data_IF_794757463226
#
_entry.id   IF_794757463226
#
_cell.length_a   1.000
_cell.length_b   1.000
_cell.length_c   1.000
_cell.angle_alpha   90.00
_cell.angle_beta   90.00
_cell.angle_gamma   90.00
#
_symmetry.space_group_name_H-M   'P 1'
#
loop_
_entity.id
_entity.type
_entity.pdbx_description
1 polymer ?
#
# COMPACT_ATOMS: atom_id res chain seq x y z
N UNK A 1 -59.84 29.73 21.91
CA UNK A 1 -59.02 29.37 20.95
C UNK A 1 -58.20 29.02 21.80
N UNK A 2 -57.82 27.64 22.19
CA UNK A 2 -57.28 26.24 21.95
C UNK A 2 -55.72 26.67 21.90
N UNK A 3 -54.90 26.45 23.02
CA UNK A 3 -53.59 26.06 23.13
C UNK A 3 -52.85 25.31 22.23
N UNK A 4 -52.31 25.51 20.80
CA UNK A 4 -51.14 24.88 20.41
C UNK A 4 -50.22 24.14 20.81
N UNK A 5 -50.57 22.53 21.23
CA UNK A 5 -49.80 22.61 22.11
C UNK A 5 -48.09 22.59 21.60
N UNK A 6 -46.91 22.68 22.46
CA UNK A 6 -45.53 22.60 21.67
C UNK A 6 -45.67 21.55 21.16
N UNK A 7 -45.90 20.45 21.59
CA UNK A 7 -45.34 18.73 21.18
C UNK A 7 -46.09 18.87 19.32
N UNK A 8 -46.74 19.42 18.86
CA UNK A 8 -47.38 19.69 17.56
C UNK A 8 -46.31 20.60 16.97
N UNK A 9 -45.81 21.16 17.53
CA UNK A 9 -44.59 22.48 16.69
C UNK A 9 -43.07 21.92 16.64
N UNK A 10 -43.20 20.49 17.74
CA UNK A 10 -42.13 19.75 17.82
C UNK A 10 -42.63 18.45 16.37
N UNK A 11 -43.02 18.22 16.73
CA UNK A 11 -43.71 17.09 15.74
C UNK A 11 -43.24 17.61 14.27
N UNK A 12 -43.99 18.98 13.99
CA UNK A 12 -43.83 19.32 12.69
C UNK A 12 -42.30 19.68 12.80
N UNK A 13 -41.60 20.42 13.29
CA UNK A 13 -40.10 20.59 13.26
C UNK A 13 -39.51 19.07 13.10
N UNK A 14 -39.54 18.24 13.82
CA UNK A 14 -39.20 16.66 13.30
C UNK A 14 -39.09 16.19 12.22
N UNK A 15 -40.71 16.72 11.40
CA UNK A 15 -41.19 16.06 10.41
C UNK A 15 -40.50 17.00 9.24
N UNK A 16 -40.20 18.34 9.64
CA UNK A 16 -39.21 19.13 8.42
C UNK A 16 -37.85 18.61 8.38
N UNK A 17 -37.20 18.30 9.74
CA UNK A 17 -35.63 17.77 9.67
C UNK A 17 -35.50 16.52 8.88
N UNK A 18 -36.77 15.67 9.09
CA UNK A 18 -36.96 14.07 8.23
C UNK A 18 -36.70 14.36 6.90
N UNK A 19 -37.73 15.62 6.41
CA UNK A 19 -37.70 15.70 4.95
C UNK A 19 -36.64 16.13 4.92
N UNK A 20 -36.25 17.01 4.78
CA UNK A 20 -34.73 17.47 4.53
C UNK A 20 -33.63 16.65 4.24
N UNK A 21 -33.55 16.19 5.44
CA UNK A 21 -32.68 14.88 5.45
C UNK A 21 -32.90 13.26 4.64
N UNK A 22 -33.96 13.71 4.12
CA UNK A 22 -34.56 12.20 2.67
C UNK A 22 -34.56 13.20 1.80
N UNK A 23 -34.65 14.49 1.42
CA UNK A 23 -34.01 15.20 0.42
C UNK A 23 -32.75 15.08 0.12
N UNK A 24 -31.72 15.35 1.24
CA UNK A 24 -30.65 15.52 1.06
C UNK A 24 -29.53 14.15 0.57
N UNK A 25 -30.60 12.70 1.23
CA UNK A 25 -30.08 11.60 0.60
C UNK A 25 -30.75 11.34 -0.76
N UNK A 26 -31.86 11.82 -0.78
CA UNK A 26 -32.28 11.78 -2.72
C UNK A 26 -31.30 12.53 -3.63
N UNK A 27 -30.68 13.74 -3.23
CA UNK A 27 -30.01 14.63 -3.88
C UNK A 27 -28.59 14.05 -3.72
N UNK A 28 -27.50 13.21 -3.15
CA UNK A 28 -26.75 13.03 -2.90
C UNK A 28 -26.88 11.19 -3.73
N UNK A 29 -27.22 10.46 -3.30
CA UNK A 29 -27.90 9.17 -4.23
C UNK A 29 -28.13 8.98 -5.68
N UNK A 30 -28.95 10.12 -6.04
CA UNK A 30 -30.12 10.22 -7.06
C UNK A 30 -28.93 10.39 -8.93
N UNK A 31 -27.66 10.62 -7.96
CA UNK A 31 -27.10 11.01 -9.33
C UNK A 31 -25.56 10.45 -9.98
N UNK A 32 -25.20 9.34 -8.97
CA UNK A 32 -24.24 8.40 -9.04
C UNK A 32 -25.01 6.57 -10.09
N UNK A 33 -25.78 7.51 -11.10
CA UNK A 33 -25.58 6.23 -12.01
C UNK A 33 -25.15 6.25 -13.58
N UNK A 34 -23.71 6.43 -13.00
CA UNK A 34 -22.65 5.66 -14.05
C UNK A 34 -22.69 3.70 -13.26
N UNK A 35 -23.83 3.26 -13.53
CA UNK A 35 -23.37 1.65 -13.11
C UNK A 35 -23.12 0.67 -14.61
N UNK A 36 -21.80 0.59 -14.36
CA UNK A 36 -21.05 -0.69 -15.17
C UNK A 36 -21.70 -1.82 -14.25
N UNK A 37 -22.79 -2.78 -14.70
CA UNK A 37 -22.77 -3.89 -14.15
C UNK A 37 -21.68 -4.78 -13.77
N UNK A 38 -20.89 -4.65 -12.68
CA UNK A 38 -20.12 -5.46 -12.43
C UNK A 38 -20.64 -6.35 -11.49
N UNK A 39 -20.78 -7.38 -11.72
CA UNK A 39 -21.96 -8.56 -11.42
C UNK A 39 -21.33 -9.40 -10.40
N UNK A 40 -22.19 -9.54 -9.52
CA UNK A 40 -21.85 -9.81 -8.27
C UNK A 40 -21.11 -11.44 -8.12
N UNK A 41 -19.83 -11.42 -8.04
CA UNK A 41 -18.88 -12.66 -8.25
C UNK A 41 -19.47 -13.39 -7.10
N UNK A 42 -20.00 -14.31 -7.57
CA UNK A 42 -20.27 -15.93 -7.11
C UNK A 42 -18.51 -16.55 -6.72
N UNK A 43 -17.63 -16.20 -5.96
CA UNK A 43 -17.21 -16.70 -5.30
C UNK A 43 -17.31 -18.41 -5.43
N UNK A 44 -17.55 -19.26 -6.33
CA UNK A 44 -17.94 -20.71 -6.14
C UNK A 44 -17.08 -21.76 -5.19
N UNK A 45 -16.32 -21.38 -3.89
CA UNK A 45 -16.00 -22.20 -3.17
C UNK A 45 -16.61 -23.33 -3.10
N UNK A 46 -17.83 -23.79 -3.96
CA UNK A 46 -18.19 -25.46 -2.93
C UNK A 46 -17.57 -27.04 -3.54
N UNK A 47 -16.43 -26.25 -4.28
CA UNK A 47 -15.83 -27.97 -5.17
C UNK A 47 -14.65 -28.25 -4.23
N UNK A 48 -14.35 -27.64 -2.55
CA UNK A 48 -12.68 -27.95 -2.18
C UNK A 48 -13.50 -28.54 -0.75
N UNK A 49 -14.84 -29.09 -0.22
CA UNK A 49 -14.73 -29.74 0.87
C UNK A 49 -13.89 -31.39 0.98
N UNK A 50 -12.71 -30.45 1.56
CA UNK A 50 -11.46 -31.40 1.98
C UNK A 50 -10.60 -31.04 3.30
N UNK A 51 -11.23 -30.76 4.32
CA UNK A 51 -10.70 -30.74 5.92
C UNK A 51 -9.76 -29.59 6.49
N UNK A 52 -10.49 -28.56 6.28
CA UNK A 52 -9.76 -27.44 7.39
C UNK A 52 -9.97 -28.07 8.11
N UNK A 53 -8.71 -27.97 9.33
CA UNK A 53 -8.51 -28.35 10.64
C UNK A 53 -9.51 -27.54 11.53
N UNK A 54 -10.02 -27.91 12.16
CA UNK A 54 -11.47 -27.25 12.70
C UNK A 54 -10.28 -26.96 14.23
N UNK A 55 -9.09 -26.79 14.30
CA UNK A 55 -8.50 -26.70 15.35
C UNK A 55 -7.40 -25.25 15.09
N UNK A 56 -7.63 -24.56 15.29
CA UNK A 56 -6.84 -23.25 15.36
C UNK A 56 -5.77 -23.36 16.67
N UNK A 57 -4.58 -23.52 16.49
CA UNK A 57 -3.20 -23.63 17.58
C UNK A 57 -3.48 -22.95 18.44
N UNK A 58 -3.51 -23.59 19.93
CA UNK A 58 -3.70 -22.19 20.50
C UNK A 58 -2.46 -21.79 21.22
N UNK A 59 -2.38 -20.70 21.19
CA UNK A 59 -1.69 -19.88 21.50
C UNK A 59 -0.97 -19.95 23.21
N UNK A 60 -0.43 -20.49 22.87
CA UNK A 60 0.38 -21.32 24.31
C UNK A 60 1.71 -21.82 24.37
N UNK A 61 2.12 -22.57 23.35
CA UNK A 61 3.53 -23.16 23.38
C UNK A 61 4.36 -22.91 22.13
N UNK A 62 4.74 -22.04 21.43
CA UNK A 62 5.73 -21.47 20.90
C UNK A 62 6.43 -20.60 21.62
N UNK A 63 7.44 -21.52 22.42
CA UNK A 63 8.44 -21.17 23.11
C UNK A 63 9.64 -20.45 22.13
N UNK A 64 9.76 -19.37 21.88
CA UNK A 64 11.11 -18.70 21.01
C UNK A 64 12.53 -19.06 21.37
N UNK A 65 13.08 -20.61 21.42
CA UNK A 65 13.98 -20.76 21.23
C UNK A 65 14.75 -20.28 19.81
N UNK A 66 15.51 -19.05 20.59
CA UNK A 66 15.83 -17.87 19.46
C UNK A 66 17.46 -18.39 18.93
N UNK A 67 17.38 -18.74 17.85
CA UNK A 67 19.10 -18.89 17.65
C UNK A 67 19.32 -17.20 17.67
N UNK A 68 20.14 -16.98 18.31
CA UNK A 68 20.61 -15.22 18.28
C UNK A 68 21.13 -14.87 17.03
N UNK A 69 20.45 -15.03 15.92
CA UNK A 69 21.10 -14.12 14.52
C UNK A 69 21.88 -13.33 14.93
N UNK A 70 23.72 -13.48 14.75
CA UNK A 70 24.22 -12.27 14.72
C UNK A 70 23.74 -11.00 14.00
N UNK A 71 24.38 -9.45 14.09
CA UNK A 71 24.06 -8.56 13.43
C UNK A 71 24.66 -8.53 12.06
N UNK A 72 23.66 -8.79 11.10
CA UNK A 72 23.81 -8.47 9.51
C UNK A 72 25.14 -9.62 9.30
N UNK A 73 25.21 -10.92 9.18
CA UNK A 73 25.70 -11.42 8.24
C UNK A 73 25.09 -11.36 6.90
N UNK A 74 26.32 -11.26 5.84
CA UNK A 74 26.04 -10.78 4.41
C UNK A 74 25.12 -11.93 3.90
N UNK A 75 24.83 -11.71 3.00
CA UNK A 75 23.96 -12.45 1.77
C UNK A 75 25.05 -13.18 0.90
N UNK A 76 25.29 -14.35 1.42
CA UNK A 76 26.20 -15.37 0.30
C UNK A 76 26.03 -14.96 -1.25
N UNK A 77 27.22 -13.91 -1.65
CA UNK A 77 27.37 -13.13 -3.14
C UNK A 77 27.35 -13.93 -4.49
N UNK A 78 26.47 -15.28 -3.80
CA UNK A 78 26.20 -16.64 -5.18
C UNK A 78 24.50 -16.41 -5.51
N UNK A 79 23.64 -15.92 -4.74
CA UNK A 79 22.43 -15.97 -4.48
C UNK A 79 22.04 -15.32 -5.87
N UNK A 80 21.13 -15.58 -6.93
CA UNK A 80 21.00 -15.08 -8.65
C UNK A 80 20.01 -13.84 -8.11
N UNK A 81 18.83 -13.66 -7.54
CA UNK A 81 18.28 -12.70 -6.97
C UNK A 81 18.89 -11.80 -5.76
N UNK A 82 19.08 -10.76 -5.81
CA UNK A 82 19.81 -10.18 -4.22
C UNK A 82 18.88 -8.74 -3.67
N UNK A 83 18.08 -8.16 -5.09
CA UNK A 83 17.15 -7.10 -4.33
C UNK A 83 16.52 -7.19 -5.25
N UNK A 84 15.37 -7.05 -4.90
CA UNK A 84 13.93 -6.87 -5.57
C UNK A 84 12.45 -6.02 -5.33
N UNK A 85 11.83 -5.47 -5.79
CA UNK A 85 10.41 -4.90 -5.88
C UNK A 85 9.36 -6.31 -6.06
N UNK A 86 8.82 -6.24 -5.15
CA UNK A 86 7.38 -7.24 -5.49
C UNK A 86 6.14 -6.47 -5.66
N UNK A 87 5.29 -6.64 -6.08
CA UNK A 87 3.67 -5.92 -6.43
C UNK A 87 3.07 -7.48 -6.75
N UNK A 88 1.96 -7.45 -6.05
CA UNK A 88 0.50 -8.45 -6.64
C UNK A 88 -0.15 -7.64 -7.49
N UNK A 89 -0.54 -8.59 -8.55
CA UNK A 89 -1.22 -7.56 -9.37
C UNK A 89 -2.19 -8.57 -10.11
N UNK A 90 -4.12 -7.93 -9.43
CA UNK A 90 -5.14 -8.88 -9.22
C UNK A 90 -5.16 -8.72 -11.22
N UNK A 91 -4.68 -9.34 -12.08
CA UNK A 91 -5.25 -9.33 -13.92
C UNK A 91 -6.29 -9.11 -14.16
N UNK A 92 -7.35 -9.12 -13.24
CA UNK A 92 -8.98 -9.42 -13.48
C UNK A 92 -9.57 -8.11 -12.83
N UNK A 93 -8.46 -7.18 -12.66
CA UNK A 93 -8.58 -5.75 -12.68
C UNK A 93 -7.81 -5.40 -13.09
N UNK A 94 -7.12 -5.92 -14.43
CA UNK A 94 -6.12 -5.04 -15.30
C UNK A 94 -6.62 -3.43 -15.81
N UNK A 95 -7.73 -2.81 -16.22
CA UNK A 95 -7.75 -1.86 -16.90
C UNK A 95 -7.40 -0.85 -15.33
N UNK A 96 -7.82 -0.73 -14.00
CA UNK A 96 -7.72 -0.14 -12.70
C UNK A 96 -6.18 -0.28 -12.83
N UNK A 97 -5.06 -1.23 -12.33
CA UNK A 97 -4.19 -1.38 -11.55
C UNK A 97 -2.53 -1.62 -12.88
N UNK A 98 -3.32 -1.58 -14.17
CA UNK A 98 -2.23 -1.50 -15.14
C UNK A 98 -1.32 -0.56 -15.74
N UNK A 99 -2.15 0.94 -15.31
CA UNK A 99 -1.53 1.69 -15.23
C UNK A 99 -0.53 2.27 -14.10
N UNK A 100 -1.11 1.94 -12.82
CA UNK A 100 -0.37 1.91 -11.62
C UNK A 100 1.19 0.89 -11.95
N UNK A 101 1.03 0.29 -12.38
CA UNK A 101 1.64 -0.46 -12.91
C UNK A 101 3.09 -0.47 -13.44
N UNK A 102 2.78 0.57 -14.78
CA UNK A 102 3.72 1.20 -15.54
C UNK A 102 4.24 2.79 -14.54
N UNK A 103 3.72 3.39 -13.89
CA UNK A 103 4.18 4.59 -13.06
C UNK A 103 5.42 3.82 -12.11
N UNK A 104 4.86 2.74 -11.35
CA UNK A 104 6.13 2.01 -11.04
C UNK A 104 7.03 1.35 -11.64
N UNK A 105 7.00 0.73 -12.66
CA UNK A 105 7.91 0.66 -13.82
C UNK A 105 9.10 1.64 -13.91
N UNK A 106 8.42 2.95 -14.40
CA UNK A 106 8.97 4.27 -14.84
C UNK A 106 9.73 4.70 -13.19
N UNK A 107 9.60 4.36 -12.36
CA UNK A 107 10.18 4.45 -10.88
C UNK A 107 11.39 3.68 -10.81
N UNK A 108 11.18 2.33 -10.86
CA UNK A 108 12.24 1.01 -10.92
C UNK A 108 12.76 2.01 -11.80
N UNK A 109 12.95 1.85 -12.98
CA UNK A 109 13.89 2.37 -13.96
C UNK A 109 14.71 3.24 -13.88
N UNK A 110 13.92 4.51 -12.67
CA UNK A 110 15.00 5.74 -12.61
C UNK A 110 16.13 5.29 -11.54
N UNK A 111 15.35 4.67 -10.66
CA UNK A 111 16.46 3.90 -9.10
C UNK A 111 17.34 3.07 -10.07
N UNK A 112 17.29 2.16 -11.56
CA UNK A 112 18.26 1.48 -11.93
C UNK A 112 19.55 2.49 -12.15
N UNK A 113 19.04 3.91 -12.99
CA UNK A 113 20.38 4.85 -12.66
C UNK A 113 21.50 5.32 -11.86
N UNK A 114 20.54 5.23 -10.48
CA UNK A 114 21.61 4.92 -9.85
C UNK A 114 21.52 3.60 -8.80
N UNK A 115 21.65 2.99 -9.58
CA UNK A 115 22.19 1.49 -8.61
C UNK A 115 23.77 1.15 -9.44
N UNK A 116 24.45 0.95 -7.97
CA UNK A 116 25.87 0.54 -8.12
C UNK A 116 25.96 -0.25 -9.32
N UNK A 117 27.00 -0.64 -10.07
CA UNK A 117 26.83 -2.06 -11.21
C UNK A 117 27.51 -3.08 -10.56
N UNK A 118 27.70 -3.38 -9.51
CA UNK A 118 27.53 -4.47 -8.41
C UNK A 118 26.52 -4.99 -7.75
N UNK A 119 24.98 -4.31 -8.14
CA UNK A 119 23.92 -4.06 -7.60
C UNK A 119 22.74 -4.97 -8.24
N UNK A 120 21.78 -5.66 -8.53
CA UNK A 120 20.64 -5.83 -8.90
C UNK A 120 19.42 -5.62 -8.48
N UNK A 121 18.65 -5.05 -8.41
CA UNK A 121 17.39 -4.57 -8.12
C UNK A 121 16.35 -5.31 -9.16
N UNK A 122 15.95 -6.71 -9.13
CA UNK A 122 14.79 -7.18 -10.10
C UNK A 122 13.15 -6.41 -10.33
N UNK A 123 12.62 -6.71 -10.75
CA UNK A 123 11.02 -6.41 -10.53
C UNK A 123 10.32 -7.16 -11.17
N UNK A 124 9.93 -7.44 -9.66
CA UNK A 124 8.73 -8.95 -9.62
C UNK A 124 7.36 -8.70 -9.47
N UNK A 125 6.84 -9.29 -9.95
CA UNK A 125 5.39 -9.36 -10.58
C UNK A 125 4.69 -10.31 -10.23
N UNK A 126 3.72 -10.61 -9.07
CA UNK A 126 2.90 -11.83 -8.75
C UNK A 126 1.70 -11.59 -9.59
N UNK A 127 1.50 -12.50 -10.65
CA UNK A 127 -0.10 -12.66 -10.86
C UNK A 127 -0.34 -14.15 -11.94
N UNK A 128 -1.62 -14.24 -11.97
CA UNK A 128 -1.87 -15.63 -12.20
C UNK A 128 -1.99 -15.70 -13.75
N UNK A 129 -2.28 -14.66 -14.42
CA UNK A 129 -1.81 -14.61 -16.09
C UNK A 129 -0.87 -13.44 -16.87
N UNK A 130 0.02 -13.92 -17.01
CA UNK A 130 1.24 -13.87 -18.01
C UNK A 130 0.89 -12.72 -19.19
N UNK A 131 0.20 -11.67 -19.30
CA UNK A 131 -0.47 -10.86 -20.63
C UNK A 131 0.38 -10.37 -21.52
N UNK A 132 -0.39 -9.92 -22.39
CA UNK A 132 0.70 -9.14 -23.68
C UNK A 132 1.63 -8.16 -23.33
N UNK A 133 0.90 -7.58 -22.42
CA UNK A 133 1.23 -6.18 -22.22
C UNK A 133 2.52 -6.05 -21.43
N UNK A 134 2.83 -7.27 -20.47
CA UNK A 134 4.07 -7.25 -19.66
C UNK A 134 5.34 -8.09 -20.28
N UNK A 135 4.62 -8.56 -21.43
CA UNK A 135 5.83 -9.05 -22.99
C UNK A 135 5.97 -7.51 -22.97
N UNK A 136 5.14 -6.53 -23.99
CA UNK A 136 5.71 -5.62 -24.30
C UNK A 136 6.84 -5.01 -23.39
N UNK A 137 6.54 -4.73 -22.26
CA UNK A 137 7.49 -4.32 -21.06
C UNK A 137 8.95 -4.85 -21.15
N UNK A 138 8.77 -5.70 -22.23
CA UNK A 138 10.03 -6.73 -21.58
C UNK A 138 10.11 -8.11 -20.75
N UNK A 139 8.55 -8.27 -20.14
CA UNK A 139 9.36 -9.26 -19.40
C UNK A 139 8.92 -10.41 -19.53
N UNK A 140 9.80 -11.25 -18.46
CA UNK A 140 9.95 -13.15 -18.90
C UNK A 140 9.43 -13.37 -17.54
N UNK A 141 8.85 -14.60 -17.79
CA UNK A 141 7.91 -15.51 -16.86
C UNK A 141 8.99 -16.74 -16.72
N UNK A 142 9.92 -16.13 -15.84
CA UNK A 142 11.30 -16.78 -15.45
C UNK A 142 11.76 -16.03 -14.08
N UNK A 143 12.69 -16.90 -13.21
CA UNK A 143 13.64 -16.26 -12.64
C UNK A 143 15.06 -15.83 -12.98
N UNK A 144 15.27 -15.10 -12.34
CA UNK A 144 16.74 -14.86 -12.50
C UNK A 144 17.40 -16.40 -12.10
N UNK A 145 18.53 -16.49 -12.94
CA UNK A 145 19.59 -17.67 -12.85
C UNK A 145 20.71 -17.54 -12.27
N UNK A 146 21.28 -16.62 -12.67
CA UNK A 146 22.44 -15.98 -11.78
C UNK A 146 23.02 -14.43 -11.81
N UNK A 147 24.16 -14.02 -11.47
CA UNK A 147 23.82 -12.39 -10.74
C UNK A 147 24.32 -11.60 -12.12
N UNK A 148 24.87 -12.22 -12.98
CA UNK A 148 25.76 -11.85 -14.29
C UNK A 148 24.35 -11.46 -15.16
N UNK A 149 23.27 -12.19 -15.17
CA UNK A 149 22.09 -11.77 -16.13
C UNK A 149 21.79 -10.34 -16.22
N UNK A 150 21.57 -9.46 -17.00
CA UNK A 150 20.70 -8.23 -16.80
C UNK A 150 19.71 -8.11 -16.26
N UNK A 151 19.28 -6.77 -16.11
CA UNK A 151 17.94 -6.66 -15.08
C UNK A 151 16.91 -7.60 -15.76
N UNK A 152 16.37 -8.43 -15.47
CA UNK A 152 15.34 -9.22 -16.14
C UNK A 152 14.13 -9.11 -14.97
N UNK A 153 13.26 -8.62 -15.69
CA UNK A 153 11.62 -8.72 -15.40
C UNK A 153 10.82 -10.15 -14.82
N UNK A 154 10.72 -10.61 -13.26
CA UNK A 154 10.68 -11.74 -13.02
C UNK A 154 9.67 -12.28 -12.16
N UNK A 155 9.11 -13.42 -12.15
CA UNK A 155 7.98 -14.01 -11.61
C UNK A 155 8.47 -15.71 -11.08
N UNK A 156 8.19 -16.42 -9.81
CA UNK A 156 7.49 -16.15 -8.65
C UNK A 156 7.79 -17.69 -7.86
N UNK A 157 7.85 -18.04 -6.50
CA UNK A 157 8.51 -16.19 -5.55
C UNK A 157 8.56 -17.80 -4.29
N UNK A 158 9.72 -17.74 -3.64
CA UNK A 158 10.26 -17.92 -1.99
C UNK A 158 11.63 -17.17 -1.58
N UNK A 159 12.02 -16.93 -0.69
CA UNK A 159 13.33 -16.53 -0.18
C UNK A 159 13.94 -15.73 -0.42
N UNK A 160 12.92 -14.09 -0.50
CA UNK A 160 13.10 -12.62 -0.54
C UNK A 160 13.95 -11.81 0.45
N UNK A 161 14.94 -13.07 1.19
CA UNK A 161 15.42 -12.89 2.56
C UNK A 161 16.23 -12.04 3.23
N UNK A 162 17.63 -11.19 2.13
CA UNK A 162 17.98 -10.63 2.93
C UNK A 162 18.54 -9.44 2.44
N UNK A 163 18.57 -8.40 2.17
CA UNK A 163 18.97 -7.47 1.82
C UNK A 163 18.89 -6.29 3.68
N UNK A 164 19.60 -6.27 4.08
CA UNK A 164 19.82 -5.88 5.32
C UNK A 164 20.38 -4.64 5.51
N UNK A 165 19.52 -3.41 6.03
CA UNK A 165 20.34 -2.05 6.66
C UNK A 165 21.17 -2.25 8.27
N UNK A 166 21.56 -1.26 7.93
CA UNK A 166 22.80 -0.92 9.29
C UNK A 166 22.16 -0.96 10.59
N UNK A 167 22.24 -1.53 11.75
CA UNK A 167 22.02 -1.61 13.14
C UNK A 167 20.01 -2.21 13.28
N UNK A 168 19.73 -3.17 12.07
CA UNK A 168 18.41 -4.13 12.36
C UNK A 168 17.31 -3.33 13.15
N UNK A 169 16.88 -2.18 12.61
CA UNK A 169 15.90 -1.28 13.16
C UNK A 169 15.02 -1.11 12.03
N UNK A 170 13.73 -1.78 12.06
CA UNK A 170 12.36 -2.17 11.37
C UNK A 170 11.77 -0.47 11.21
N UNK A 171 12.39 0.24 9.79
CA UNK A 171 12.25 1.67 10.02
C UNK A 171 10.42 1.70 9.42
N UNK A 172 9.24 2.43 9.59
CA UNK A 172 7.97 2.55 9.13
C UNK A 172 7.55 3.90 8.77
N UNK A 173 6.50 4.25 8.33
CA UNK A 173 6.49 5.55 7.46
C UNK A 173 5.29 6.23 9.11
N UNK A 174 4.91 7.34 8.49
CA UNK A 174 3.57 8.21 8.83
C UNK A 174 2.02 7.21 8.11
N UNK A 175 1.45 7.26 9.44
CA UNK A 175 0.28 6.78 8.76
C UNK A 175 -1.02 7.75 9.82
N UNK A 176 -2.08 8.54 8.84
CA UNK A 176 -3.11 9.66 9.27
C UNK A 176 -4.01 8.70 10.16
N UNK A 177 -4.49 7.57 10.07
CA UNK A 177 -5.36 6.98 10.78
C UNK A 177 -5.38 6.78 12.09
N UNK A 178 -4.59 7.73 13.09
CA UNK A 178 -4.10 7.35 13.98
C UNK A 178 -5.07 7.99 15.49
N UNK A 179 -6.24 8.01 15.19
CA UNK A 179 -7.88 8.89 15.92
C UNK A 179 -7.81 7.92 17.16
N UNK A 180 -8.47 8.96 18.41
CA UNK A 180 -8.37 8.34 19.31
C UNK A 180 -9.98 7.61 19.74
N UNK A 181 -10.95 7.22 18.55
CA UNK A 181 -11.57 6.27 18.33
C UNK A 181 -10.67 4.90 18.08
N UNK A 182 -9.62 5.40 17.40
CA UNK A 182 -9.19 3.97 16.62
C UNK A 182 -7.77 3.48 17.67
N UNK A 183 -7.35 4.09 18.12
CA UNK A 183 -6.36 3.97 19.22
C UNK A 183 -7.25 2.93 20.34
N UNK A 184 -8.30 3.22 20.97
CA UNK A 184 -9.15 2.88 21.68
C UNK A 184 -9.70 1.03 21.19
N UNK A 185 -10.06 1.25 20.12
CA UNK A 185 -10.43 0.17 19.55
C UNK A 185 -9.62 -0.81 19.31
N UNK A 186 -8.35 -0.56 18.33
CA UNK A 186 -7.44 -1.61 17.68
C UNK A 186 -6.87 -1.65 19.47
N UNK A 187 -6.60 -1.36 20.77
CA UNK A 187 -6.33 -1.42 21.59
C UNK A 187 -7.34 -2.89 22.64
N UNK A 188 -8.44 -2.92 22.29
CA UNK A 188 -9.32 -3.95 22.51
C UNK A 188 -9.13 -4.96 21.44
N UNK A 189 -9.36 -5.08 20.19
CA UNK A 189 -8.73 -5.99 19.07
C UNK A 189 -7.62 -6.78 19.46
N UNK A 190 -6.67 -6.22 20.06
CA UNK A 190 -5.37 -6.74 20.18
C UNK A 190 -5.65 -7.52 21.54
N UNK A 191 -5.99 -6.95 22.83
CA UNK A 191 -6.39 -7.80 23.99
C UNK A 191 -7.26 -9.06 23.47
N UNK A 192 -8.47 -8.90 22.59
CA UNK A 192 -9.35 -9.70 22.10
C UNK A 192 -8.75 -11.02 21.37
N UNK A 193 -7.72 -10.36 21.05
CA UNK A 193 -6.99 -11.50 19.96
C UNK A 193 -5.74 -12.23 20.57
N UNK A 194 -5.58 -11.61 21.97
CA UNK A 194 -4.31 -12.25 22.55
C UNK A 194 -3.09 -11.30 22.39
N UNK A 195 -3.02 -10.50 21.81
CA UNK A 195 -2.21 -9.80 21.22
C UNK A 195 -1.61 -8.46 22.12
N UNK A 196 -0.35 -8.22 22.50
CA UNK A 196 0.52 -7.40 23.17
C UNK A 196 0.09 -6.11 22.45
N UNK A 197 -0.42 -5.29 23.30
CA UNK A 197 -0.39 -3.85 22.87
C UNK A 197 0.22 -2.52 24.17
N UNK A 198 1.23 -2.17 23.17
CA UNK A 198 2.29 -0.96 23.86
C UNK A 198 1.94 0.40 23.43
N UNK A 199 1.01 0.83 22.85
CA UNK A 199 0.17 1.94 22.80
C UNK A 199 1.05 2.44 21.69
N UNK A 200 1.80 2.33 20.74
CA UNK A 200 2.21 2.58 19.44
C UNK A 200 1.01 2.94 18.35
N UNK A 201 1.35 4.01 18.00
CA UNK A 201 0.66 4.40 17.05
C UNK A 201 1.30 5.58 15.42
N UNK A 202 0.18 5.65 14.61
CA UNK A 202 0.89 6.35 13.95
C UNK A 202 1.99 5.94 12.82
N UNK A 203 1.79 4.63 12.99
CA UNK A 203 2.88 3.96 11.62
C UNK A 203 2.21 3.65 10.24
N UNK A 204 3.16 4.08 9.44
CA UNK A 204 2.81 4.14 8.38
C UNK A 204 2.78 2.77 7.09
N UNK A 205 2.29 2.13 6.22
CA UNK A 205 2.84 1.23 5.42
C UNK A 205 3.56 1.26 4.65
N UNK A 206 4.60 1.91 4.48
CA UNK A 206 5.90 2.31 3.78
C UNK A 206 6.57 1.73 4.91
N UNK A 207 7.25 0.15 4.75
CA UNK A 207 8.33 -0.13 5.54
C UNK A 207 9.91 -0.71 5.24
N UNK A 208 10.87 -0.59 5.85
CA UNK A 208 12.44 -0.88 5.58
C UNK A 208 12.75 -1.12 6.54
N UNK A 209 13.46 -2.58 6.16
CA UNK A 209 14.24 -3.30 7.36
C UNK A 209 14.69 -4.53 6.86
N UNK A 210 15.27 -5.22 7.76
CA UNK A 210 15.17 -6.51 7.91
C UNK A 210 14.19 -7.73 6.58
N UNK A 211 14.89 -8.49 5.50
CA UNK A 211 13.35 -9.22 5.25
C UNK A 211 13.17 -10.57 6.23
N UNK A 212 13.81 -10.76 7.11
CA UNK A 212 13.03 -11.71 7.99
C UNK A 212 11.85 -10.46 9.06
N UNK A 213 12.14 -9.59 9.40
CA UNK A 213 11.40 -8.54 9.94
C UNK A 213 10.12 -8.35 9.27
N UNK A 214 10.67 -8.20 7.89
CA UNK A 214 9.12 -7.32 6.53
C UNK A 214 8.74 -9.13 6.71
N UNK A 215 8.84 -10.06 6.48
CA UNK A 215 8.32 -11.23 6.73
C UNK A 215 7.75 -11.56 8.03
N UNK A 216 7.89 -11.11 8.95
CA UNK A 216 7.09 -11.30 10.39
C UNK A 216 5.79 -10.05 10.41
N UNK A 217 6.46 -9.03 10.26
CA UNK A 217 5.16 -8.05 10.35
C UNK A 217 4.28 -8.00 9.04
N UNK A 218 4.54 -8.33 7.71
CA UNK A 218 3.52 -8.64 6.92
C UNK A 218 3.00 -10.25 7.10
N UNK A 219 3.31 -11.07 7.64
CA UNK A 219 2.52 -12.29 8.07
C UNK A 219 1.75 -12.36 9.55
N UNK A 220 2.43 -11.20 9.69
CA UNK A 220 1.32 -11.14 11.35
C UNK A 220 0.42 -9.87 10.79
N UNK A 221 0.60 -8.99 9.94
CA UNK A 221 -0.32 -7.79 9.37
C UNK A 221 -1.24 -8.67 8.71
N UNK A 222 -1.30 -10.23 8.08
CA UNK A 222 -2.51 -10.33 7.52
C UNK A 222 -3.46 -11.13 8.28
N UNK A 223 -2.89 -11.31 9.21
CA UNK A 223 -3.77 -11.95 10.39
C UNK A 223 -4.21 -11.27 11.21
N UNK A 224 -3.81 -10.26 11.45
CA UNK A 224 -4.86 -9.07 11.89
C UNK A 224 -5.77 -8.07 10.99
N UNK A 225 -5.17 -8.04 9.75
CA UNK A 225 -6.16 -7.85 8.54
C UNK A 225 -7.26 -8.91 8.31
N UNK A 226 -7.07 -10.45 8.62
CA UNK A 226 -8.48 -11.28 8.52
C UNK A 226 -9.13 -11.08 9.40
N UNK A 227 -8.60 -11.19 11.16
CA UNK A 227 -9.45 -11.23 12.00
C UNK A 227 -10.04 -9.93 12.16
N UNK A 228 -9.70 -8.65 11.96
CA UNK A 228 -10.68 -7.18 10.95
C UNK A 228 -11.95 -7.54 10.69
N UNK A 229 -11.50 -7.86 9.18
CA UNK A 229 -12.44 -8.23 8.44
C UNK A 229 -13.59 -9.48 8.39
N UNK A 230 -13.27 -10.40 9.45
CA UNK A 230 -14.10 -11.51 9.80
C UNK A 230 -14.93 -11.18 10.89
N UNK A 231 -14.39 -10.49 11.80
CA UNK A 231 -15.03 -9.78 13.34
C UNK A 231 -15.51 -8.58 13.92
N UNK A 232 -14.67 -7.33 12.80
CA UNK A 232 -14.55 -5.81 13.31
C UNK A 232 -15.37 -5.43 12.43
N UNK A 233 -15.51 -5.34 11.04
CA UNK A 233 -16.18 -4.82 10.04
C UNK A 233 -17.49 -5.59 9.59
N UNK A 234 -18.52 -4.60 9.61
CA UNK A 234 -19.85 -5.08 9.05
C UNK A 234 -19.99 -5.10 7.58
N UNK A 235 -20.77 -6.21 6.80
CA UNK A 235 -20.75 -5.83 5.18
C UNK A 235 -21.13 -4.90 4.83
N UNK A 236 -21.51 -3.83 5.33
CA UNK A 236 -21.95 -2.12 4.44
C UNK A 236 -19.96 -2.06 4.05
N UNK A 237 -19.90 -2.20 5.56
CA UNK A 237 -18.13 -1.68 5.33
C UNK A 237 -16.90 -2.06 4.81
N UNK A 238 -16.97 -3.86 4.62
CA UNK A 238 -16.73 -4.53 3.63
C UNK A 238 -16.77 -4.58 2.37
N UNK A 239 -18.48 -3.86 2.31
CA UNK A 239 -18.62 -4.13 0.63
C UNK A 239 -18.41 -2.84 0.26
N UNK A 240 -17.53 -1.58 0.83
CA UNK A 240 -17.41 0.16 0.41
C UNK A 240 -18.43 0.82 0.23
N UNK A 241 -20.09 0.09 0.91
CA UNK A 241 -20.86 1.02 1.03
C UNK A 241 -20.81 2.06 1.54
N UNK A 242 -20.19 1.91 2.31
CA UNK A 242 -20.20 3.60 3.59
C UNK A 242 -19.00 4.19 2.66
N UNK A 243 -18.47 3.88 1.31
CA UNK A 243 -16.94 4.94 0.97
C UNK A 243 -16.05 5.83 1.79
N UNK A 244 -15.93 7.26 1.91
CA UNK A 244 -15.21 8.11 2.91
C UNK A 244 -15.74 7.88 3.90
N UNK A 245 -17.13 7.40 4.45
CA UNK A 245 -17.95 8.31 5.46
C UNK A 245 -17.20 7.86 7.22
N UNK A 246 -16.31 7.08 7.06
CA UNK A 246 -16.17 6.84 8.19
C UNK A 246 -14.70 6.70 8.54
N UNK A 247 -14.08 7.61 7.63
CA UNK A 247 -12.46 7.84 7.79
C UNK A 247 -12.68 9.22 8.47
N UNK A 248 -11.26 9.69 9.57
CA UNK A 248 -10.34 8.98 9.32
C UNK A 248 -10.67 7.64 11.08
N UNK A 249 -11.82 7.63 11.30
CA UNK A 249 -11.82 6.85 12.13
C UNK A 249 -12.00 5.38 12.03
N UNK A 250 -13.04 4.44 11.59
CA UNK A 250 -13.34 3.14 11.04
C UNK A 250 -13.46 2.99 9.65
N UNK A 251 -12.54 3.22 8.61
CA UNK A 251 -12.59 2.91 7.32
C UNK A 251 -11.71 1.64 7.05
N UNK A 252 -12.72 0.70 6.08
CA UNK A 252 -12.46 -0.09 5.80
C UNK A 252 -10.99 -0.21 4.54
N UNK A 253 -11.07 1.02 3.79
CA UNK A 253 -10.17 1.10 2.39
C UNK A 253 -9.10 1.28 3.06
N UNK A 254 -8.55 0.81 4.61
CA UNK A 254 -7.38 1.39 5.74
C UNK A 254 -7.08 0.20 5.98
N UNK A 255 -7.85 -1.05 5.98
CA UNK A 255 -7.52 -2.06 6.73
C UNK A 255 -6.12 -2.97 6.69
N UNK A 256 -5.63 -2.31 5.92
CA UNK A 256 -3.80 -2.83 5.90
C UNK A 256 -2.92 -2.04 6.79
N UNK A 257 -3.72 -0.85 7.38
CA UNK A 257 -3.12 -0.17 8.31
C UNK A 257 -3.17 -0.39 9.61
N UNK A 258 -4.31 -0.43 10.03
CA UNK A 258 -5.14 -1.66 11.05
C UNK A 258 -4.65 -2.89 11.60
N UNK A 259 -4.28 -3.85 10.39
CA UNK A 259 -3.62 -4.70 10.83
C UNK A 259 -2.13 -4.84 10.91
N UNK A 260 -1.65 -3.84 10.26
CA UNK A 260 -0.08 -3.77 10.97
C UNK A 260 -0.18 -3.25 12.07
N UNK A 261 -1.29 -1.92 12.69
CA UNK A 261 -0.93 -1.65 14.18
C UNK A 261 -1.32 -2.72 15.41
N UNK A 262 -2.15 -3.59 14.65
CA UNK A 262 -2.12 -4.61 15.30
C UNK A 262 -0.57 -5.71 15.72
N UNK A 263 0.04 -5.71 14.33
CA UNK A 263 1.10 -6.33 14.26
C UNK A 263 2.54 -5.82 14.91
N UNK A 264 2.40 -4.65 14.52
CA UNK A 264 3.64 -3.86 15.49
C UNK A 264 3.73 -3.73 16.82
N UNK A 265 2.48 -3.66 17.61
CA UNK A 265 2.63 -3.32 18.80
C UNK A 265 2.26 -4.81 19.31
N UNK A 266 2.03 -6.02 18.79
CA UNK A 266 2.06 -6.63 19.02
C UNK A 266 3.96 -7.55 19.19
N UNK A 267 4.53 -7.70 18.07
CA UNK A 267 5.93 -7.78 17.72
C UNK A 267 7.13 -7.03 18.51
N UNK A 268 6.55 -5.92 18.73
CA UNK A 268 7.93 -4.94 19.76
C UNK A 268 7.25 -4.83 20.94
N UNK A 269 6.20 -5.39 21.72
CA UNK A 269 5.83 -5.82 22.98
C UNK A 269 6.38 -6.86 23.63
N UNK A 270 6.20 -8.22 22.56
CA UNK A 270 6.75 -9.24 22.86
C UNK A 270 8.28 -8.82 22.58
N UNK A 271 9.33 -8.26 22.26
CA UNK A 271 10.28 -7.71 22.02
C UNK A 271 11.17 -8.48 20.78
N UNK A 272 10.15 -8.99 19.79
CA UNK A 272 10.81 -9.67 18.49
C UNK A 272 11.20 -8.73 17.93
N UNK A 273 10.60 -7.30 17.21
CA UNK A 273 11.10 -6.47 16.82
C UNK A 273 11.51 -5.03 17.16
N UNK A 274 12.48 -4.11 16.83
CA UNK A 274 12.56 -2.91 17.12
C UNK A 274 12.33 -1.95 16.24
N UNK A 275 11.48 -0.77 16.06
CA UNK A 275 10.88 0.02 15.26
C UNK A 275 10.83 1.30 15.77
N UNK A 276 11.50 1.87 14.15
CA UNK A 276 11.44 3.54 14.67
C UNK A 276 10.52 4.35 13.51
N UNK A 277 9.61 4.83 13.65
CA UNK A 277 9.05 5.81 13.12
C UNK A 277 9.25 7.03 12.05
N UNK A 278 9.79 6.89 10.92
CA UNK A 278 10.88 7.40 10.13
C UNK A 278 10.45 8.88 8.79
N UNK A 279 9.08 9.27 9.53
CA UNK A 279 8.53 10.52 9.30
C UNK A 279 9.08 10.08 7.99
N UNK A 280 9.80 12.06 7.96
CA UNK A 280 10.03 12.67 6.46
C UNK A 280 11.29 11.43 5.44
N UNK A 281 11.82 10.68 6.12
CA UNK A 281 12.55 9.89 5.22
C UNK A 281 11.67 8.84 4.80
N UNK A 282 10.39 8.04 5.37
CA UNK A 282 10.10 7.27 4.18
C UNK A 282 8.24 7.94 3.76
N UNK A 283 8.00 9.19 3.90
CA UNK A 283 7.13 9.77 3.89
C UNK A 283 7.51 11.39 3.24
N UNK A 284 8.38 11.39 2.23
CA UNK A 284 8.41 12.64 1.89
C UNK A 284 7.18 13.53 1.10
N UNK A 285 6.51 14.71 1.66
CA UNK A 285 5.36 14.70 0.70
C UNK A 285 5.39 15.09 -1.06
N UNK A 286 5.13 14.88 -2.26
CA UNK A 286 5.05 15.56 -3.83
C UNK A 286 4.12 16.89 -3.24
N UNK A 287 3.37 17.22 -2.64
CA UNK A 287 3.06 18.80 -1.99
C UNK A 287 4.26 19.92 -1.65
N UNK A 288 5.28 19.60 -1.38
CA UNK A 288 6.78 19.85 -0.78
C UNK A 288 7.20 20.35 -2.11
N UNK A 289 6.92 21.87 -2.04
CA UNK A 289 7.71 22.80 -3.01
C UNK A 289 9.03 23.45 -2.55
N UNK A 290 9.75 22.96 -1.24
CA UNK A 290 11.20 23.17 -0.81
C UNK A 290 12.31 22.48 -2.03
N UNK A 291 12.87 23.48 -2.21
CA UNK A 291 14.31 22.86 -3.39
C UNK A 291 15.48 21.52 -2.48
N UNK A 292 14.89 21.44 -1.52
CA UNK A 292 16.11 20.67 -0.51
C UNK A 292 15.76 18.96 -0.90
N UNK A 293 16.97 18.02 -0.50
CA UNK A 293 16.44 17.26 0.32
C UNK A 293 15.73 15.76 -0.81
N UNK A 294 15.53 16.00 -1.61
CA UNK A 294 15.97 14.40 -2.70
C UNK A 294 17.10 14.21 -3.04
N UNK A 295 18.16 14.91 -3.77
CA UNK A 295 19.46 14.68 -3.53
C UNK A 295 20.61 14.56 -2.61
N UNK A 296 19.59 14.66 -1.59
CA UNK A 296 20.92 14.44 -0.15
C UNK A 296 20.30 13.23 0.43
N UNK A 297 20.07 12.35 -0.01
CA UNK A 297 19.80 11.00 0.50
C UNK A 297 19.01 10.79 1.60
N UNK A 298 18.41 12.11 2.58
CA UNK A 298 17.97 12.05 3.42
C UNK A 298 16.03 12.02 3.66
N UNK A 299 15.83 11.08 2.48
CA UNK A 299 14.64 10.93 1.65
C UNK A 299 14.57 10.07 0.93
N UNK A 300 14.08 8.58 1.50
CA UNK A 300 13.84 7.53 0.40
C UNK A 300 13.00 7.07 -0.45
N UNK A 301 11.63 7.46 0.23
CA UNK A 301 10.43 7.59 -0.70
C UNK A 301 9.50 9.06 -0.72
N UNK A 302 8.80 9.27 -2.10
CA UNK A 302 8.24 10.52 -1.93
C UNK A 302 6.36 9.47 -1.59
N UNK A 303 5.51 10.21 -0.72
CA UNK A 303 4.44 9.67 -0.67
C UNK A 303 3.64 11.24 -0.92
N UNK A 304 2.96 10.86 -2.04
CA UNK A 304 1.93 11.40 -2.87
C UNK A 304 0.36 11.26 -1.45
N UNK A 305 0.28 12.27 -0.55
CA UNK A 305 -0.86 12.15 0.23
C UNK A 305 -2.37 12.78 -0.57
N UNK A 306 -3.39 12.20 0.56
CA UNK A 306 -4.69 12.41 -0.10
C UNK A 306 -5.20 14.21 -0.19
N UNK A 307 -4.53 14.34 -1.05
CA UNK A 307 -4.58 16.08 -1.35
C UNK A 307 -5.08 16.60 -3.10
N UNK A 308 -5.78 17.65 -3.24
CA UNK A 308 -5.77 18.49 -4.59
C UNK A 308 -4.45 18.83 -5.11
N UNK A 309 -3.48 19.02 -4.19
CA UNK A 309 -2.07 19.96 -4.44
C UNK A 309 -1.48 19.13 -5.18
N UNK A 310 -0.67 19.92 -6.01
CA UNK A 310 0.03 19.03 -6.67
C UNK A 310 1.24 18.72 -6.39
N UNK A 311 1.95 17.59 -6.26
CA UNK A 311 1.49 16.34 -7.23
C UNK A 311 0.71 15.60 -6.55
N UNK A 312 -0.80 15.72 -7.17
CA UNK A 312 -1.87 14.35 -6.85
C UNK A 312 -2.08 13.69 -7.72
N UNK A 313 -2.09 12.30 -7.02
CA UNK A 313 -3.13 11.27 -7.66
C UNK A 313 -4.45 11.08 -8.18
N UNK A 314 -5.04 11.69 -7.27
CA UNK A 314 -5.98 12.47 -7.51
C UNK A 314 -6.52 13.01 -8.90
N UNK A 315 -5.79 14.04 -8.97
CA UNK A 315 -5.77 14.67 -10.00
C UNK A 315 -5.07 14.28 -11.36
N UNK A 316 -4.30 13.29 -11.03
CA UNK A 316 -3.41 12.77 -12.41
C UNK A 316 -4.48 11.68 -12.83
N UNK A 317 -4.95 10.94 -12.02
CA UNK A 317 -6.14 9.78 -12.36
C UNK A 317 -7.10 10.34 -12.71
N UNK A 318 -7.99 11.63 -12.95
CA UNK A 318 -8.62 12.31 -13.37
C UNK A 318 -8.41 12.80 -14.59
N UNK A 319 -6.71 12.38 -15.23
CA UNK A 319 -6.31 13.17 -15.78
C UNK A 319 -6.44 14.77 -16.75
N UNK A 320 -6.63 15.55 -15.41
CA UNK A 320 -6.59 16.77 -15.03
C UNK A 320 -4.70 17.83 -15.51
N UNK A 321 -3.69 16.54 -15.31
CA UNK A 321 -2.81 16.66 -15.89
C UNK A 321 -2.26 16.69 -16.91
N UNK A 322 -2.86 16.24 -17.76
CA UNK A 322 -3.00 15.45 -19.45
C UNK A 322 -2.26 16.46 -20.39
N UNK A 323 -2.74 18.02 -20.43
CA UNK A 323 -2.30 19.16 -20.83
C UNK A 323 -1.00 19.78 -20.62
N UNK A 324 -0.35 19.09 -18.97
CA UNK A 324 0.70 19.86 -18.62
C UNK A 324 1.89 20.09 -18.96
N UNK A 325 1.89 21.12 -19.52
CA UNK A 325 3.68 21.16 -20.61
C UNK A 325 4.70 20.82 -19.43
N UNK A 326 5.40 19.85 -19.75
CA UNK A 326 6.85 18.89 -19.19
C UNK A 326 8.24 19.87 -18.78
N UNK A 327 8.06 20.90 -20.10
CA UNK A 327 9.52 20.92 -19.75
C UNK A 327 9.25 22.36 -19.23
N UNK A 328 8.52 22.77 -18.05
CA UNK A 328 7.98 23.90 -17.42
C UNK A 328 8.92 23.05 -15.94
N UNK A 329 8.43 21.57 -15.93
CA UNK A 329 9.42 21.11 -14.86
C UNK A 329 10.62 20.74 -15.01
N UNK A 330 11.09 20.35 -16.12
CA UNK A 330 12.44 19.88 -16.41
C UNK A 330 13.58 20.79 -15.87
N UNK A 331 13.90 21.92 -15.29
CA UNK A 331 14.71 22.49 -14.16
C UNK A 331 14.64 22.31 -12.73
N UNK A 332 13.21 22.17 -12.59
CA UNK A 332 12.72 22.04 -11.40
C UNK A 332 13.54 20.80 -10.36
N UNK A 333 13.53 20.85 -9.25
CA UNK A 333 14.25 19.68 -8.42
C UNK A 333 13.34 19.46 -7.03
N UNK A 334 12.09 20.53 -7.15
CA UNK A 334 11.15 19.69 -5.92
C UNK A 334 10.28 18.43 -5.88
N UNK A 335 10.12 17.94 -5.30
CA UNK A 335 9.74 16.94 -4.93
C UNK A 335 7.79 16.66 -5.48
N UNK A 336 6.94 17.80 -5.81
CA UNK A 336 6.16 17.83 -6.66
C UNK A 336 6.64 17.45 -8.20
N UNK A 337 7.39 18.26 -8.71
CA UNK A 337 8.00 18.64 -10.19
C UNK A 337 8.79 16.90 -10.17
N UNK A 338 9.38 16.66 -9.71
CA UNK A 338 9.86 14.58 -10.16
C UNK A 338 8.13 14.44 -10.29
N UNK A 339 7.42 14.40 -8.98
CA UNK A 339 6.67 12.97 -9.24
C UNK A 339 5.64 13.73 -10.27
N UNK A 340 5.81 15.31 -11.01
CA UNK A 340 4.59 15.48 -11.99
C UNK A 340 5.74 14.76 -13.06
N UNK A 341 7.04 15.16 -13.89
CA UNK A 341 7.34 14.47 -14.76
C UNK A 341 7.35 13.13 -14.65
N UNK A 342 7.39 11.94 -13.61
CA UNK A 342 7.64 10.97 -13.71
C UNK A 342 6.36 10.15 -14.26
N UNK A 343 5.07 10.81 -13.53
CA UNK A 343 3.68 10.23 -13.81
C UNK A 343 3.30 10.53 -15.58
N UNK A 344 4.04 11.75 -15.75
CA UNK A 344 3.52 12.40 -17.28
C UNK A 344 4.61 11.41 -17.97
N UNK A 345 5.68 11.37 -18.20
CA UNK A 345 6.38 10.54 -18.94
C UNK A 345 5.59 9.04 -19.01
N UNK A 346 5.62 8.73 -17.53
CA UNK A 346 4.83 6.88 -18.08
C UNK A 346 3.44 7.01 -18.38
N UNK A 347 2.91 8.26 -19.05
CA UNK A 347 1.68 8.03 -19.39
C UNK A 347 1.50 8.01 -21.09
N UNK A 348 3.02 9.21 -21.08
CA UNK A 348 3.31 9.55 -22.79
C UNK A 348 3.46 8.68 -23.27
N UNK A 349 4.48 7.73 -22.81
CA UNK A 349 5.51 6.65 -23.44
C UNK A 349 4.12 5.19 -23.79
N UNK A 350 4.48 5.00 -24.78
CA UNK A 350 4.28 3.64 -25.06
C UNK A 350 4.78 2.45 -24.13
N UNK A 351 4.43 1.17 -23.66
CA UNK A 351 4.82 0.62 -23.30
C UNK A 351 6.31 0.01 -23.94
N UNK A 352 6.81 -0.41 -25.28
CA UNK A 352 7.86 -0.49 -26.33
C UNK A 352 8.64 0.41 -26.06
N UNK A 353 8.72 1.81 -25.85
CA UNK A 353 9.72 3.20 -25.53
C UNK A 353 10.10 3.29 -23.94
N UNK A 354 8.79 2.67 -23.45
CA UNK A 354 9.49 2.21 -21.86
C UNK A 354 10.12 1.38 -21.65
N UNK A 355 9.86 0.36 -22.13
CA UNK A 355 10.88 -0.41 -22.21
C UNK A 355 12.13 -0.25 -22.66
N UNK A 356 11.89 0.16 -23.92
CA UNK A 356 13.56 0.35 -24.37
C UNK A 356 14.54 1.36 -23.45
N UNK A 357 13.67 2.12 -22.77
CA UNK A 357 14.51 3.49 -22.03
C UNK A 357 14.74 2.66 -21.15
N UNK A 358 14.32 1.84 -20.77
CA UNK A 358 15.36 1.15 -19.17
C UNK A 358 16.21 0.02 -20.04
N UNK A 359 16.32 -0.59 -21.49
CA UNK A 359 17.40 -1.28 -22.03
C UNK A 359 17.95 -0.64 -22.54
N UNK A 360 18.03 0.64 -22.97
CA UNK A 360 19.12 1.63 -23.35
C UNK A 360 20.03 2.21 -22.61
N UNK A 361 19.29 2.57 -21.38
CA UNK A 361 19.89 3.40 -20.11
C UNK A 361 20.92 1.87 -19.28
N UNK A 362 20.25 0.67 -19.20
CA UNK A 362 20.94 -0.05 -18.32
C UNK A 362 22.24 -0.50 -18.98
N UNK A 363 22.32 -0.23 -20.54
CA UNK A 363 23.92 -0.20 -21.19
C UNK A 363 24.73 0.60 -21.35
N UNK A 364 24.24 1.86 -20.36
CA UNK A 364 25.17 3.13 -20.38
C UNK A 364 25.61 3.57 -19.41
N UNK A 365 25.18 2.39 -17.80
CA UNK A 365 25.86 2.45 -17.03
C UNK A 365 26.74 1.11 -16.51
#
# INVERSE_FOLDING_TARGET
MRRITLRLILSAISICICCILLIFIISNFGNDTHQTESKPVKCDCSSTQNSFPQTIPSVSNITPNKPILKPCEPIEKTSPVQRAIIIYYPHHQSEYFFPEVRWLYRSWVEMLLGEPSTWRTDFVIFTYNFSSEFRKLGCVNRLRQNKEEPSMYVFIYRHFATYIPSNCTFITGGGGYGTDFNRRKLRRIAHDMGFAHINISGMGSTWYGSPYDGYLVANQTLHGMLWLAQYEFAMPERESKLGTLMWPEWHYGVLLLYGQHLALNHLVGINQIRILIGHNLLDQSTTDNTVQYITQGTRLNLHCWHTDLPFSKFVFKMGKYNQTDLEKYKNDKTAQAYAMRMALESKQMTLEELAAYGRNKSLSS
#
